data_IF_425155350071
#
_entry.id   IF_425155350071
#
_cell.length_a   1.000
_cell.length_b   1.000
_cell.length_c   1.000
_cell.angle_alpha   90.00
_cell.angle_beta   90.00
_cell.angle_gamma   90.00
#
_symmetry.space_group_name_H-M   'P 1'
#
loop_
_entity.id
_entity.type
_entity.pdbx_description
1 polymer ?
#
# COMPACT_ATOMS: atom_id res chain seq x y z
N UNK A 1 -11.50 27.15 15.09
CA UNK A 1 -10.74 26.54 14.75
C UNK A 1 -10.76 26.20 13.24
N UNK A 2 -10.00 26.06 12.33
CA UNK A 2 -10.24 25.56 11.26
C UNK A 2 -9.74 24.42 10.38
N UNK A 3 -9.68 23.40 9.84
CA UNK A 3 -9.44 22.37 9.03
C UNK A 3 -8.99 22.64 7.79
N UNK A 4 -7.59 22.11 7.53
CA UNK A 4 -6.99 22.71 6.20
C UNK A 4 -7.27 21.46 5.71
N UNK A 5 -7.47 21.10 4.41
CA UNK A 5 -8.04 19.77 3.40
C UNK A 5 -7.01 20.18 2.54
N UNK A 6 -5.59 19.02 1.69
CA UNK A 6 -5.00 19.06 0.83
C UNK A 6 -5.88 18.37 -0.20
N UNK A 7 -6.41 18.94 -1.53
CA UNK A 7 -7.16 18.92 -2.16
C UNK A 7 -6.38 18.35 -3.75
N UNK A 8 -6.41 17.67 -4.29
CA UNK A 8 -6.01 17.28 -5.38
C UNK A 8 -6.93 17.16 -6.75
N UNK A 9 -7.04 17.85 -7.95
CA UNK A 9 -7.55 17.79 -9.16
C UNK A 9 -7.44 15.99 -9.80
N UNK A 10 -8.86 15.07 -9.98
CA UNK A 10 -8.54 13.93 -9.98
C UNK A 10 -8.02 13.50 -11.54
N UNK A 11 -8.63 14.40 -12.25
CA UNK A 11 -7.68 14.45 -13.63
C UNK A 11 -6.55 14.89 -13.84
N UNK A 12 -6.15 15.58 -12.96
CA UNK A 12 -4.17 16.59 -13.41
C UNK A 12 -3.98 16.28 -11.68
N UNK A 13 -3.31 14.88 -11.43
CA UNK A 13 -3.01 14.83 -9.93
C UNK A 13 -1.99 15.36 -9.77
N UNK A 14 -1.34 16.31 -10.93
CA UNK A 14 -0.26 17.30 -10.73
C UNK A 14 -0.60 18.59 -9.84
N UNK A 15 -2.03 18.92 -9.85
CA UNK A 15 -2.67 20.43 -9.64
C UNK A 15 -3.10 20.01 -8.39
N UNK A 16 -2.71 20.23 -7.38
CA UNK A 16 -3.13 20.63 -6.37
C UNK A 16 -3.42 21.90 -5.74
N UNK A 17 -4.72 22.03 -4.64
CA UNK A 17 -5.26 23.12 -3.98
C UNK A 17 -5.21 22.72 -2.27
N UNK A 18 -5.70 23.87 -1.60
CA UNK A 18 -5.47 24.02 -0.30
C UNK A 18 -6.58 24.65 0.53
N UNK A 19 -7.69 23.79 1.04
CA UNK A 19 -9.23 24.52 1.50
C UNK A 19 -8.57 24.39 3.22
N UNK A 20 -9.12 26.09 3.03
CA UNK A 20 -9.56 25.79 4.54
C UNK A 20 -10.91 26.34 5.04
N UNK A 21 -11.16 25.21 6.14
CA UNK A 21 -13.15 25.21 6.27
C UNK A 21 -13.04 25.48 7.68
N UNK A 22 -14.21 25.99 8.23
CA UNK A 22 -14.23 26.66 9.33
C UNK A 22 -14.99 25.03 9.92
N UNK A 23 -14.52 24.65 11.11
CA UNK A 23 -14.71 23.51 12.08
C UNK A 23 -16.62 23.96 12.79
N UNK A 24 -17.33 22.92 12.07
CA UNK A 24 -18.78 22.85 12.33
C UNK A 24 -18.83 22.12 14.10
N UNK A 25 -19.76 22.19 14.83
CA UNK A 25 -19.92 21.28 16.07
C UNK A 25 -20.20 20.37 15.72
N UNK A 26 -19.63 19.07 16.43
CA UNK A 26 -20.30 17.65 16.50
C UNK A 26 -21.85 17.16 16.97
N UNK A 27 -22.20 16.71 15.72
CA UNK A 27 -23.27 15.65 16.09
C UNK A 27 -22.72 14.55 16.91
N UNK A 28 -24.10 14.22 17.56
CA UNK A 28 -24.24 13.15 18.90
C UNK A 28 -23.55 12.20 17.98
N UNK A 29 -22.61 11.06 18.63
CA UNK A 29 -22.11 9.80 17.84
C UNK A 29 -21.06 10.51 17.26
N UNK A 30 -20.38 11.79 17.12
CA UNK A 30 -19.53 12.05 15.98
C UNK A 30 -18.23 12.31 17.07
N UNK A 31 -16.75 11.84 16.46
CA UNK A 31 -15.86 12.40 17.08
C UNK A 31 -14.88 13.54 15.90
N UNK A 32 -13.81 13.89 16.55
CA UNK A 32 -13.25 14.86 15.96
C UNK A 32 -12.06 14.57 15.94
N UNK A 33 -10.86 14.33 15.23
CA UNK A 33 -9.31 13.76 15.17
C UNK A 33 -9.04 14.94 14.42
N UNK A 34 -7.67 15.32 15.50
CA UNK A 34 -6.31 16.24 14.92
C UNK A 34 -5.66 15.37 14.07
N UNK A 35 -5.22 15.03 12.88
CA UNK A 35 -4.50 14.22 12.50
C UNK A 35 -2.74 14.48 12.23
N UNK A 36 -1.71 14.05 12.96
CA UNK A 36 -0.99 14.08 13.81
C UNK A 36 0.49 14.07 12.57
N UNK A 37 0.12 12.92 12.11
CA UNK A 37 1.42 12.79 10.93
C UNK A 37 0.75 11.63 10.04
N UNK A 38 1.01 11.41 8.59
CA UNK A 38 0.55 10.46 8.18
C UNK A 38 1.31 10.21 7.00
N UNK A 39 1.52 8.76 6.34
CA UNK A 39 2.83 8.34 5.26
C UNK A 39 2.83 8.78 3.81
N UNK A 40 2.87 9.12 3.26
CA UNK A 40 2.99 9.37 1.97
C UNK A 40 3.86 8.29 1.04
N UNK A 41 3.27 7.26 0.44
CA UNK A 41 4.13 6.56 -0.32
C UNK A 41 3.38 6.69 -1.87
N UNK A 42 4.36 5.71 -3.23
CA UNK A 42 3.82 5.45 -4.57
C UNK A 42 2.32 5.26 -4.22
N UNK A 43 1.85 3.84 -3.60
CA UNK A 43 1.01 3.76 -2.90
C UNK A 43 -0.60 4.15 -2.97
N UNK A 44 -0.16 5.69 -2.42
CA UNK A 44 -1.22 6.56 -2.26
C UNK A 44 -1.53 7.01 -3.20
N UNK A 45 -0.23 7.26 -4.35
CA UNK A 45 -0.56 7.84 -5.66
C UNK A 45 -1.65 6.90 -6.78
N UNK A 46 -1.44 5.57 -6.14
CA UNK A 46 -2.07 4.37 -6.84
C UNK A 46 -3.89 4.62 -5.93
N UNK A 47 -3.93 4.66 -5.17
CA UNK A 47 -5.39 5.09 -4.52
C UNK A 47 -5.57 6.54 -5.48
N UNK A 48 -5.24 7.27 -5.33
CA UNK A 48 -5.73 8.39 -6.78
C UNK A 48 -5.94 8.01 -8.14
N UNK A 49 -5.28 7.63 -8.76
CA UNK A 49 -5.42 6.90 -10.15
C UNK A 49 -6.23 5.73 -10.42
N UNK A 50 -6.47 5.14 -9.34
CA UNK A 50 -7.93 4.11 -9.29
C UNK A 50 -8.87 5.09 -8.91
N UNK A 51 -9.12 6.08 -8.26
CA UNK A 51 -10.09 6.93 -6.98
C UNK A 51 -11.29 6.58 -7.76
N UNK A 52 -12.01 6.81 -8.80
CA UNK A 52 -13.27 6.49 -9.30
C UNK A 52 -13.54 4.72 -9.16
N UNK A 53 -12.58 3.87 -10.10
CA UNK A 53 -12.58 2.30 -10.36
C UNK A 53 -12.60 1.64 -8.97
N UNK A 54 -12.08 2.36 -8.53
CA UNK A 54 -11.90 1.08 -7.11
C UNK A 54 -12.98 1.83 -5.95
N UNK A 55 -12.96 3.37 -5.98
CA UNK A 55 -13.82 4.16 -5.06
C UNK A 55 -13.39 4.92 -4.22
N UNK A 56 -11.84 4.69 -3.96
CA UNK A 56 -10.96 5.86 -3.24
C UNK A 56 -11.63 7.05 -2.79
N UNK A 57 -11.87 7.54 -3.60
CA UNK A 57 -12.38 9.45 -3.76
C UNK A 57 -14.01 9.02 -2.77
N UNK A 58 -13.99 7.99 -2.72
CA UNK A 58 -15.77 7.66 -2.04
C UNK A 58 -15.02 7.64 -0.40
N UNK A 59 -14.11 8.16 0.13
CA UNK A 59 -13.65 7.31 1.62
C UNK A 59 -13.86 8.90 2.57
N UNK A 60 -13.35 10.20 1.47
CA UNK A 60 -13.35 11.37 1.94
C UNK A 60 -13.95 12.40 1.10
N UNK A 61 -15.10 12.27 1.02
CA UNK A 61 -15.78 13.12 0.12
C UNK A 61 -15.84 14.78 0.25
N UNK A 62 -15.00 15.19 -1.27
CA UNK A 62 -15.25 16.77 -1.15
C UNK A 62 -16.43 17.40 -1.13
N UNK A 63 -16.79 18.46 -0.45
CA UNK A 63 -18.06 19.22 -0.29
C UNK A 63 -17.91 20.28 -1.40
N UNK A 64 -19.02 20.15 -2.59
CA UNK A 64 -19.16 21.09 -3.82
C UNK A 64 -18.57 22.72 -3.64
N UNK A 65 -17.92 22.97 -4.17
CA UNK A 65 -17.76 24.64 -4.09
C UNK A 65 -18.86 25.22 -4.38
N UNK A 66 -19.54 25.26 -2.78
CA UNK A 66 -21.11 26.19 -2.98
C UNK A 66 -21.34 26.63 -2.06
N UNK A 67 -20.41 26.05 -0.22
CA UNK A 67 -20.96 26.69 0.76
C UNK A 67 -19.84 27.46 1.23
N UNK A 68 -18.74 27.49 0.88
CA UNK A 68 -17.63 29.05 1.25
C UNK A 68 -17.45 29.74 0.14
N UNK A 69 -17.17 31.22 0.68
CA UNK A 69 -16.84 32.04 -0.55
C UNK A 69 -15.41 31.79 -1.06
N UNK A 70 -15.59 31.55 -2.48
CA UNK A 70 -14.21 31.57 -3.08
C UNK A 70 -13.85 32.84 -3.51
N UNK A 71 -12.55 33.24 -2.29
CA UNK A 71 -12.18 34.27 -3.01
C UNK A 71 -10.87 34.01 -4.12
N UNK A 72 -11.23 34.23 -5.19
CA UNK A 72 -10.26 34.58 -6.65
C UNK A 72 -9.22 33.58 -7.05
N UNK A 73 -10.11 33.21 -8.06
CA UNK A 73 -9.32 32.83 -9.30
C UNK A 73 -10.36 33.13 -10.56
N UNK A 74 -10.05 34.30 -11.24
CA UNK A 74 -10.68 35.22 -12.49
C UNK A 74 -9.69 34.83 -13.77
N UNK A 75 -9.82 33.51 -13.87
CA UNK A 75 -9.16 32.83 -15.10
C UNK A 75 -10.07 31.20 -15.65
N UNK A 76 -11.51 31.14 -15.49
CA UNK A 76 -12.38 30.28 -15.79
C UNK A 76 -13.00 30.64 -17.14
N UNK A 77 -12.57 29.94 -18.23
CA UNK A 77 -13.34 29.99 -19.69
C UNK A 77 -14.67 29.91 -19.49
N UNK A 78 -15.56 30.78 -19.81
CA UNK A 78 -16.96 30.76 -19.10
C UNK A 78 -17.52 29.46 -20.14
N UNK A 79 -18.34 28.82 -19.14
CA UNK A 79 -19.05 27.11 -19.50
C UNK A 79 -18.11 25.95 -19.30
N UNK A 80 -16.82 26.00 -18.59
CA UNK A 80 -15.97 24.93 -18.06
C UNK A 80 -16.98 24.75 -16.44
N UNK A 81 -16.96 23.16 -16.49
CA UNK A 81 -17.37 22.72 -14.88
C UNK A 81 -15.93 22.51 -14.03
N UNK A 82 -16.59 23.41 -12.88
CA UNK A 82 -15.16 23.42 -11.83
C UNK A 82 -14.57 22.11 -11.67
N UNK A 83 -13.49 22.29 -11.85
CA UNK A 83 -12.37 20.57 -11.63
C UNK A 83 -13.08 19.74 -10.84
N UNK A 84 -12.91 18.29 -10.77
CA UNK A 84 -13.80 17.24 -10.04
C UNK A 84 -12.55 17.56 -8.91
N UNK A 85 -12.31 17.94 -7.98
CA UNK A 85 -11.38 17.14 -6.82
C UNK A 85 -11.25 16.61 -5.84
N UNK A 86 -10.46 15.63 -5.28
CA UNK A 86 -10.62 14.51 -4.24
C UNK A 86 -9.29 14.58 -3.16
N UNK A 87 -9.99 13.88 -2.23
CA UNK A 87 -8.78 14.27 -1.16
C UNK A 87 -8.10 12.45 -1.59
N UNK A 88 -6.64 12.41 -1.35
CA UNK A 88 -6.41 11.27 -1.25
C UNK A 88 -6.20 10.68 0.53
N UNK A 89 -6.26 9.75 0.31
CA UNK A 89 -6.75 8.92 1.45
C UNK A 89 -5.14 8.43 1.82
N UNK A 90 -5.23 8.41 3.30
CA UNK A 90 -3.60 8.24 3.66
C UNK A 90 -3.22 6.85 4.97
N UNK A 91 -3.19 6.66 5.37
CA UNK A 91 -2.34 5.85 6.49
C UNK A 91 -1.43 6.58 7.44
N UNK A 92 -1.78 6.63 8.75
CA UNK A 92 -1.57 7.59 9.85
C UNK A 92 -1.95 7.06 10.86
N UNK A 93 -1.66 8.43 11.72
CA UNK A 93 -1.91 8.88 13.15
C UNK A 93 -2.97 10.18 13.79
N UNK A 94 -3.70 9.80 14.76
CA UNK A 94 -4.47 10.64 14.74
C UNK A 94 -5.28 11.06 16.31
N UNK A 95 -5.22 12.20 16.96
CA UNK A 95 -5.70 12.06 18.61
C UNK A 95 -7.23 13.03 18.24
N UNK A 96 -7.62 12.11 19.32
CA UNK A 96 -9.05 12.79 19.43
C UNK A 96 -9.37 14.26 19.76
N UNK A 97 -9.38 15.18 19.76
CA UNK A 97 -9.67 16.46 20.58
C UNK A 97 -10.78 17.22 20.61
N UNK A 98 -11.98 16.12 20.47
CA UNK A 98 -13.32 16.38 20.45
C UNK A 98 -14.20 15.04 20.26
N UNK A 99 -14.99 14.72 21.32
CA UNK A 99 -15.74 13.65 21.39
C UNK A 99 -17.65 14.02 21.75
N UNK A 100 -18.37 13.32 21.21
CA UNK A 100 -19.39 13.24 21.39
C UNK A 100 -20.05 11.81 21.20
N UNK A 101 -19.20 11.02 21.17
CA UNK A 101 -19.43 9.60 20.94
C UNK A 101 -19.34 8.82 22.51
N UNK A 102 -19.89 7.92 22.65
CA UNK A 102 -20.03 7.49 24.41
C UNK A 102 -18.68 5.95 24.28
N UNK A 103 -17.99 6.21 24.90
CA UNK A 103 -16.73 4.93 24.71
C UNK A 103 -15.30 5.01 24.35
N UNK A 104 -15.21 6.61 23.16
CA UNK A 104 -14.39 6.83 22.96
C UNK A 104 -14.14 8.75 23.68
N UNK A 105 -12.69 8.26 24.49
CA UNK A 105 -12.24 10.03 24.86
C UNK A 105 -11.61 10.51 24.24
N UNK A 106 -11.17 11.94 24.58
CA UNK A 106 -10.62 13.12 24.39
C UNK A 106 -9.16 12.11 25.04
N UNK A 107 -8.40 12.89 23.63
CA UNK A 107 -6.71 12.34 24.36
C UNK A 107 -6.43 11.17 24.07
N UNK A 108 -7.19 9.78 23.14
CA UNK A 108 -7.11 9.02 22.50
C UNK A 108 -6.84 9.01 21.54
N UNK A 109 -5.50 8.06 20.86
CA UNK A 109 -4.47 7.95 19.31
C UNK A 109 -4.65 6.82 19.15
N UNK A 110 -5.10 6.66 17.50
CA UNK A 110 -5.55 5.95 16.51
C UNK A 110 -5.19 6.05 15.56
N UNK A 111 -4.66 4.42 14.88
CA UNK A 111 -3.92 4.31 13.74
C UNK A 111 -4.78 4.06 12.78
N UNK A 112 -5.23 4.69 11.85
CA UNK A 112 -5.82 4.18 10.84
C UNK A 112 -5.87 5.49 9.20
N UNK A 113 -6.74 4.92 8.65
CA UNK A 113 -7.06 5.54 7.01
C UNK A 113 -7.78 6.58 7.20
N UNK A 114 -6.78 7.88 7.10
CA UNK A 114 -7.03 9.23 7.09
C UNK A 114 -7.38 10.09 5.49
N UNK A 115 -8.09 11.21 5.99
CA UNK A 115 -7.81 12.08 4.54
C UNK A 115 -6.68 13.29 4.69
N UNK A 116 -5.95 13.30 3.59
CA UNK A 116 -4.80 14.45 3.64
C UNK A 116 -5.35 15.31 4.05
N UNK A 117 -5.80 15.84 5.49
CA UNK A 117 -6.26 16.86 6.31
C UNK A 117 -5.61 17.04 7.55
N UNK A 118 -5.91 17.97 8.19
CA UNK A 118 -5.41 18.77 9.05
C UNK A 118 -6.38 18.09 10.67
N UNK A 119 -7.58 17.36 10.07
CA UNK A 119 -8.64 17.62 11.28
C UNK A 119 -9.43 16.53 10.47
N UNK A 120 -10.25 15.87 10.93
CA UNK A 120 -11.61 14.73 10.52
C UNK A 120 -12.86 14.25 11.41
N UNK A 121 -13.64 14.95 10.92
CA UNK A 121 -14.88 14.23 11.68
C UNK A 121 -15.03 12.46 11.20
N UNK A 122 -15.24 12.04 12.22
CA UNK A 122 -15.80 10.28 12.15
C UNK A 122 -17.10 10.15 13.11
N UNK A 123 -17.54 9.10 12.50
CA UNK A 123 -18.94 8.43 13.17
C UNK A 123 -18.65 7.10 13.54
N UNK A 124 -18.50 6.79 14.75
CA UNK A 124 -17.36 5.88 15.31
C UNK A 124 -19.19 5.16 15.78
N UNK A 125 -18.86 3.61 15.08
CA UNK A 125 -19.68 2.37 15.11
C UNK A 125 -18.97 0.97 15.55
N UNK A 126 -19.93 0.31 16.08
CA UNK A 126 -19.02 -1.06 16.81
C UNK A 126 -18.05 -0.55 17.36
N UNK A 127 -17.98 0.17 18.80
CA UNK A 127 -17.11 0.60 18.97
C UNK A 127 -16.72 -0.35 20.37
N UNK A 128 -15.19 -0.75 20.48
CA UNK A 128 -14.76 -1.79 21.47
C UNK A 128 -13.44 -1.01 21.96
N UNK A 129 -12.87 -1.98 22.98
CA UNK A 129 -11.82 -1.45 23.49
C UNK A 129 -10.31 -1.31 22.85
N UNK A 130 -10.41 -1.82 21.94
CA UNK A 130 -9.38 -1.25 21.05
C UNK A 130 -9.24 -1.38 19.26
N UNK A 131 -10.47 -0.57 19.19
CA UNK A 131 -10.73 0.06 17.76
C UNK A 131 -12.20 0.57 17.67
N UNK A 132 -12.37 0.94 16.88
CA UNK A 132 -14.21 1.17 16.31
C UNK A 132 -14.15 1.03 14.56
N UNK A 133 -15.64 0.97 14.17
CA UNK A 133 -15.45 1.41 13.34
C UNK A 133 -16.24 2.70 12.40
N UNK A 134 -15.49 3.39 11.42
CA UNK A 134 -16.41 4.56 10.79
C UNK A 134 -17.47 3.86 10.15
N UNK A 135 -18.76 4.81 10.56
CA UNK A 135 -20.07 4.42 10.34
C UNK A 135 -20.53 5.08 9.45
N UNK A 136 -19.81 6.49 8.92
CA UNK A 136 -20.83 7.28 7.97
C UNK A 136 -21.22 6.88 6.66
N UNK A 137 -22.53 7.16 6.00
CA UNK A 137 -23.64 6.61 5.04
C UNK A 137 -22.97 6.53 4.00
N UNK A 138 -21.95 7.18 3.68
CA UNK A 138 -21.19 7.47 2.61
C UNK A 138 -19.97 6.43 2.26
N UNK A 139 -19.33 5.63 3.43
CA UNK A 139 -18.46 3.97 3.33
C UNK A 139 -19.53 3.12 3.59
N UNK A 140 -20.70 2.90 3.47
CA UNK A 140 -21.51 1.51 3.88
C UNK A 140 -21.23 0.96 2.92
N UNK A 141 -20.57 1.00 1.68
CA UNK A 141 -20.68 0.20 0.48
C UNK A 141 -19.11 -0.06 0.16
N UNK A 142 -18.50 0.57 0.87
CA UNK A 142 -16.59 0.70 0.79
C UNK A 142 -16.25 -0.60 1.86
N UNK A 143 -15.01 -1.11 1.00
CA UNK A 143 -14.34 -2.05 2.32
C UNK A 143 -14.00 -1.53 3.07
N UNK A 144 -14.41 -2.70 4.49
CA UNK A 144 -14.22 -2.21 5.73
C UNK A 144 -12.80 -2.32 6.65
N UNK A 145 -12.28 -3.01 5.43
CA UNK A 145 -10.46 -2.79 5.79
C UNK A 145 -10.09 -1.14 6.61
N UNK A 146 -10.73 -0.45 5.41
CA UNK A 146 -10.61 1.36 5.52
C UNK A 146 -11.15 1.89 6.65
N UNK A 147 -12.43 1.07 6.64
CA UNK A 147 -13.33 1.84 8.04
C UNK A 147 -12.64 1.41 9.28
N UNK A 148 -12.00 0.38 9.60
CA UNK A 148 -11.53 0.29 11.07
C UNK A 148 -10.43 1.27 11.64
N UNK A 149 -10.53 1.81 12.56
CA UNK A 149 -9.45 2.47 13.48
C UNK A 149 -9.07 2.08 14.19
N UNK A 150 -7.77 1.49 14.79
CA UNK A 150 -7.47 0.87 15.86
C UNK A 150 -6.83 1.63 17.29
N UNK A 151 -7.01 1.54 18.01
CA UNK A 151 -6.30 2.45 19.46
C UNK A 151 -5.05 1.82 19.82
N UNK A 152 -4.51 2.67 19.73
CA UNK A 152 -2.82 2.86 19.89
C UNK A 152 -2.17 2.06 20.96
N UNK A 153 -2.95 2.04 22.44
CA UNK A 153 -2.50 1.80 23.50
C UNK A 153 -3.13 0.06 23.50
N UNK A 154 -4.11 -0.46 22.67
CA UNK A 154 -4.44 -1.70 22.39
C UNK A 154 -3.57 -2.59 20.88
N UNK A 155 -3.55 -1.75 20.15
CA UNK A 155 -2.15 -2.72 19.33
C UNK A 155 -1.52 -2.75 19.05
N UNK A 156 -1.31 -4.53 18.76
CA UNK A 156 -0.31 -5.53 19.09
C UNK A 156 1.17 -4.85 18.40
N UNK A 157 0.66 -4.13 17.07
CA UNK A 157 1.83 -3.45 16.47
C UNK A 157 2.29 -2.39 16.66
N UNK A 158 2.14 -1.19 17.90
CA UNK A 158 2.59 -0.12 18.41
C UNK A 158 3.74 -0.34 19.23
N UNK A 159 4.45 0.45 19.25
CA UNK A 159 4.72 1.10 19.51
C UNK A 159 5.50 2.96 19.40
N UNK A 160 5.16 3.53 20.58
CA UNK A 160 5.02 5.42 20.08
C UNK A 160 6.85 5.57 19.04
N UNK A 161 7.94 4.65 19.43
CA UNK A 161 8.88 5.26 18.66
C UNK A 161 8.73 4.45 16.82
N UNK A 162 7.58 3.52 16.86
CA UNK A 162 7.25 2.91 15.57
C UNK A 162 6.19 3.32 14.54
N UNK A 163 5.80 4.78 15.14
CA UNK A 163 4.69 4.93 14.18
C UNK A 163 4.71 5.23 12.70
N UNK A 164 6.04 5.98 12.87
CA UNK A 164 6.64 6.23 11.03
C UNK A 164 6.88 4.89 10.74
N UNK A 165 7.41 3.64 10.92
CA UNK A 165 7.66 3.02 10.18
C UNK A 165 6.11 2.27 9.98
N UNK A 166 5.81 1.95 11.30
CA UNK A 166 4.34 1.13 10.84
C UNK A 166 2.82 1.93 9.61
N UNK A 167 3.10 3.48 9.84
CA UNK A 167 2.29 3.88 9.14
C UNK A 167 3.29 3.74 7.69
N UNK A 168 4.11 3.85 7.45
CA UNK A 168 4.74 3.44 5.93
C UNK A 168 4.89 2.06 5.35
N UNK A 169 5.15 1.41 6.43
CA UNK A 169 5.43 0.33 5.90
C UNK A 169 3.77 -0.79 5.91
N UNK A 170 3.09 -1.02 7.09
CA UNK A 170 1.96 -1.74 7.82
C UNK A 170 1.19 -2.35 6.65
N UNK A 171 0.33 -0.72 5.73
CA UNK A 171 -0.06 -1.83 5.06
C UNK A 171 -0.01 -2.19 3.81
N UNK A 172 1.43 -1.86 3.25
CA UNK A 172 2.15 -2.51 2.06
C UNK A 172 2.92 -3.69 2.36
N UNK A 173 3.19 -3.88 3.61
CA UNK A 173 3.82 -5.30 4.14
C UNK A 173 2.28 -6.13 4.63
N UNK A 174 1.25 -6.35 5.06
CA UNK A 174 -0.17 -6.45 5.25
C UNK A 174 -0.08 -7.18 3.81
N UNK A 175 -0.32 -6.43 2.60
CA UNK A 175 -0.35 -7.23 1.32
C UNK A 175 0.79 -7.85 0.87
N UNK A 176 2.19 -7.50 1.14
CA UNK A 176 2.70 -8.19 0.96
C UNK A 176 3.18 -9.98 1.44
N UNK A 177 2.97 -10.15 2.90
CA UNK A 177 2.72 -10.97 3.86
C UNK A 177 1.36 -11.97 3.27
N UNK A 178 0.09 -11.63 2.91
CA UNK A 178 -0.49 -12.54 2.20
C UNK A 178 -0.66 -13.06 0.59
N UNK A 179 0.17 -11.89 0.06
CA UNK A 179 0.66 -12.73 -1.28
C UNK A 179 2.09 -13.94 -1.05
N UNK A 180 2.92 -13.77 -0.09
CA UNK A 180 3.41 -15.00 0.45
C UNK A 180 2.61 -16.08 0.92
N UNK A 181 1.93 -16.25 1.84
CA UNK A 181 0.95 -16.96 2.20
C UNK A 181 -0.10 -17.83 0.99
N UNK A 182 -0.40 -16.91 0.42
CA UNK A 182 -1.48 -17.07 -0.94
C UNK A 182 -0.20 -18.07 -2.38
N UNK A 183 1.11 -17.64 -2.10
CA UNK A 183 1.77 -18.40 -3.38
C UNK A 183 2.24 -19.37 -3.04
N UNK A 184 2.09 -19.82 -1.29
CA UNK A 184 2.46 -20.92 -0.68
C UNK A 184 1.47 -21.66 -0.19
N UNK A 185 0.28 -21.44 0.09
CA UNK A 185 -1.08 -22.01 -0.14
C UNK A 185 -1.05 -22.38 -1.37
N UNK A 186 -1.34 -22.05 -2.42
CA UNK A 186 -1.28 -22.67 -3.72
C UNK A 186 0.29 -23.65 -4.45
N UNK A 187 0.46 -23.86 -3.69
CA UNK A 187 2.09 -24.51 -3.77
C UNK A 187 3.29 -24.04 -4.65
N UNK A 188 2.81 -22.58 -4.93
CA UNK A 188 3.42 -21.83 -6.31
C UNK A 188 2.96 -22.10 -7.59
N UNK A 189 1.79 -22.35 -7.64
CA UNK A 189 0.71 -23.06 -8.90
C UNK A 189 2.16 -24.28 -9.75
N UNK A 190 2.41 -25.37 -8.94
CA UNK A 190 3.52 -26.07 -9.15
C UNK A 190 4.63 -25.56 -9.93
N UNK A 191 5.62 -24.24 -9.35
CA UNK A 191 6.54 -23.80 -10.01
C UNK A 191 7.54 -24.55 -8.56
N UNK A 192 6.93 -24.60 -7.43
CA UNK A 192 7.89 -24.90 -6.70
C UNK A 192 8.48 -26.31 -7.33
N UNK A 193 9.75 -26.57 -6.56
CA UNK A 193 10.53 -27.93 -6.79
C UNK A 193 9.96 -28.28 -5.62
N UNK A 194 9.99 -29.46 -6.32
CA UNK A 194 9.94 -30.74 -5.10
C UNK A 194 11.20 -30.42 -3.79
N UNK A 195 10.78 -30.56 -2.66
CA UNK A 195 11.58 -30.55 -1.43
C UNK A 195 11.35 -31.95 -0.80
N UNK A 196 12.29 -32.51 -1.41
CA UNK A 196 12.53 -33.93 -0.59
C UNK A 196 12.79 -34.93 -1.62
N UNK A 197 13.80 -35.59 -2.41
CA UNK A 197 14.23 -37.03 -2.77
C UNK A 197 15.38 -36.64 -2.02
N UNK A 198 15.62 -38.30 -0.63
CA UNK A 198 16.68 -38.30 -0.66
C UNK A 198 18.00 -38.45 -1.75
N UNK A 199 18.55 -36.96 -1.80
CA UNK A 199 19.55 -36.73 -2.82
C UNK A 199 21.13 -37.37 -2.74
N UNK A 200 21.09 -38.68 -2.58
CA UNK A 200 22.80 -38.47 -3.29
C UNK A 200 23.33 -38.25 -4.84
N UNK A 201 22.19 -37.16 -5.42
CA UNK A 201 22.28 -36.40 -6.19
C UNK A 201 23.71 -35.68 -6.83
N UNK A 202 24.75 -35.98 -7.24
CA UNK A 202 25.44 -35.08 -7.06
C UNK A 202 25.13 -33.67 -8.60
N UNK A 203 24.62 -32.33 -8.16
CA UNK A 203 24.81 -31.60 -9.08
C UNK A 203 24.13 -30.67 -10.23
N UNK A 204 22.89 -31.55 -9.99
CA UNK A 204 22.13 -30.72 -11.78
C UNK A 204 20.36 -31.28 -11.39
N UNK A 205 19.96 -31.84 -10.48
CA UNK A 205 18.58 -31.73 -10.39
C UNK A 205 17.40 -30.99 -9.49
N UNK A 206 18.56 -30.07 -8.90
CA UNK A 206 17.87 -29.03 -7.68
C UNK A 206 17.49 -27.63 -8.58
N UNK A 207 16.80 -28.03 -10.34
CA UNK A 207 15.67 -26.69 -10.54
C UNK A 207 14.91 -26.39 -9.26
N UNK A 208 15.53 -25.06 -8.38
CA UNK A 208 14.54 -24.22 -8.24
C UNK A 208 13.29 -23.85 -8.56
N UNK A 209 12.75 -23.51 -8.64
CA UNK A 209 11.30 -22.83 -9.16
C UNK A 209 11.86 -20.97 -9.15
N UNK A 210 11.12 -20.15 -9.71
CA UNK A 210 11.49 -18.65 -10.00
C UNK A 210 10.01 -18.38 -9.66
N UNK A 211 9.99 -17.28 -8.42
CA UNK A 211 9.14 -16.20 -8.45
C UNK A 211 9.74 -14.45 -8.69
N UNK A 212 9.56 -14.44 -9.73
CA UNK A 212 9.63 -13.03 -10.50
C UNK A 212 9.14 -11.89 -9.81
N UNK A 213 9.49 -11.06 -9.19
CA UNK A 213 8.90 -9.58 -8.34
C UNK A 213 9.35 -8.45 -9.02
N UNK A 214 8.43 -7.80 -10.11
CA UNK A 214 8.64 -6.69 -10.55
C UNK A 214 8.76 -5.36 -9.61
N UNK A 215 9.23 -4.33 -10.43
CA UNK A 215 9.24 -3.58 -9.12
C UNK A 215 10.71 -3.66 -7.93
N UNK A 216 11.25 -4.54 -7.71
CA UNK A 216 11.74 -5.25 -7.00
C UNK A 216 12.11 -3.78 -5.48
N UNK A 217 12.68 -2.48 -5.78
CA UNK A 217 13.04 -1.71 -5.36
C UNK A 217 11.42 -0.93 -4.40
N UNK A 218 10.32 -1.34 -4.79
CA UNK A 218 9.46 -1.13 -4.03
C UNK A 218 8.83 -1.28 -2.79
N UNK A 219 8.19 -0.99 -1.77
CA UNK A 219 8.51 -1.15 -0.28
C UNK A 219 7.44 -2.82 -0.47
N UNK A 220 6.30 -2.97 -0.66
CA UNK A 220 5.38 -3.80 -1.41
C UNK A 220 6.30 -5.40 -1.81
N UNK A 221 7.46 -4.86 -2.98
CA UNK A 221 8.13 -5.91 -3.36
C UNK A 221 8.90 -6.57 -2.26
N UNK A 222 10.20 -5.61 -2.30
CA UNK A 222 11.16 -6.35 -0.75
C UNK A 222 10.32 -6.51 -0.21
N UNK A 223 9.54 -6.46 0.71
CA UNK A 223 8.68 -7.03 2.08
C UNK A 223 8.10 -8.34 1.33
N UNK A 224 7.44 -8.37 0.42
CA UNK A 224 7.05 -9.97 -0.34
C UNK A 224 8.06 -10.72 -0.72
N UNK A 225 9.21 -10.03 -1.07
CA UNK A 225 10.73 -10.87 -1.27
C UNK A 225 11.23 -11.75 0.47
N UNK A 226 11.06 -10.60 1.58
CA UNK A 226 11.53 -11.08 2.56
C UNK A 226 10.80 -12.01 3.09
N UNK A 227 9.59 -12.30 2.60
CA UNK A 227 8.03 -13.50 3.33
C UNK A 227 8.81 -15.09 2.55
N UNK A 228 9.02 -14.68 0.81
CA UNK A 228 9.19 -15.43 0.04
C UNK A 228 11.12 -16.37 0.46
N UNK A 229 11.68 -15.55 0.62
CA UNK A 229 12.93 -16.23 1.18
C UNK A 229 13.24 -16.90 1.68
N UNK A 230 12.21 -17.16 2.53
CA UNK A 230 12.10 -18.35 3.83
C UNK A 230 11.56 -19.66 3.14
N UNK A 231 10.87 -19.33 1.97
CA UNK A 231 10.59 -20.52 0.91
C UNK A 231 11.19 -21.16 0.38
N UNK A 232 11.47 -22.74 1.05
CA UNK A 232 12.69 -23.62 -0.28
C UNK A 232 11.59 -23.90 -1.48
N UNK A 233 12.75 -24.30 -2.17
CA UNK A 233 12.26 -25.25 -3.54
C UNK A 233 11.87 -23.66 -4.23
N UNK A 234 12.10 -22.24 -4.44
CA UNK A 234 12.24 -21.57 -5.12
C UNK A 234 13.04 -20.58 -4.74
N UNK A 235 13.57 -19.45 -5.76
CA UNK A 235 14.35 -18.96 -5.68
C UNK A 235 13.79 -17.11 -6.27
N UNK A 236 14.01 -16.36 -5.45
CA UNK A 236 13.44 -14.80 -5.53
C UNK A 236 13.87 -14.25 -6.63
N UNK A 237 13.92 -13.74 -7.53
CA UNK A 237 14.27 -13.42 -8.77
C UNK A 237 13.71 -11.38 -8.57
N UNK A 238 14.19 -10.41 -8.17
CA UNK A 238 13.85 -9.05 -7.88
C UNK A 238 14.08 -8.29 -9.48
N UNK A 239 13.42 -7.80 -10.27
CA UNK A 239 13.06 -6.85 -11.38
C UNK A 239 13.02 -5.49 -10.95
N UNK A 240 14.28 -4.55 -11.49
CA UNK A 240 14.14 -3.60 -11.12
C UNK A 240 14.92 -2.69 -12.50
N UNK A 241 15.08 -1.48 -12.25
CA UNK A 241 15.96 -0.24 -12.85
C UNK A 241 17.46 -0.64 -12.51
N UNK A 242 18.04 -0.25 -13.42
CA UNK A 242 19.44 0.25 -12.93
C UNK A 242 20.54 0.74 -12.08
N UNK A 243 19.61 1.56 -11.71
CA UNK A 243 19.73 2.82 -10.79
C UNK A 243 19.26 1.90 -9.20
N UNK A 244 18.51 1.35 -9.53
CA UNK A 244 18.06 0.34 -7.95
C UNK A 244 19.05 -1.12 -7.46
N UNK A 245 19.91 -1.79 -8.54
CA UNK A 245 19.97 -3.19 -8.00
C UNK A 245 20.59 -2.60 -7.09
N UNK A 246 22.10 -1.86 -6.95
CA UNK A 246 22.92 -1.76 -5.85
C UNK A 246 21.89 -1.60 -4.46
N UNK A 247 20.57 -1.04 -4.70
CA UNK A 247 19.79 -1.09 -3.21
C UNK A 247 19.12 -2.47 -2.87
N UNK A 248 18.57 -3.06 -4.46
CA UNK A 248 17.76 -3.92 -3.68
C UNK A 248 18.57 -5.56 -3.71
N UNK A 249 19.71 -5.51 -3.75
CA UNK A 249 21.06 -6.16 -3.56
C UNK A 249 21.39 -6.01 -1.89
N UNK A 250 21.65 -5.00 -1.48
CA UNK A 250 22.05 -3.92 -0.60
C UNK A 250 20.51 -4.95 1.09
N UNK A 251 19.44 -5.34 0.54
CA UNK A 251 18.40 -5.56 1.39
C UNK A 251 18.31 -7.16 1.37
N UNK A 252 19.19 -7.60 0.94
CA UNK A 252 19.73 -9.64 1.40
C UNK A 252 18.31 -9.75 0.98
N UNK A 253 17.53 -9.56 1.06
CA UNK A 253 16.17 -10.52 0.67
C UNK A 253 15.62 -11.46 -0.93
N UNK A 254 15.91 -10.95 -1.91
CA UNK A 254 16.46 -11.73 -3.44
C UNK A 254 17.61 -12.56 -3.45
N UNK A 255 17.41 -13.48 -3.78
CA UNK A 255 18.47 -14.56 -4.22
C UNK A 255 19.31 -13.93 -5.41
N UNK A 256 18.78 -13.08 -6.44
CA UNK A 256 19.11 -12.72 -7.50
C UNK A 256 18.74 -10.85 -8.01
N UNK A 257 19.09 -10.11 -8.08
CA UNK A 257 18.48 -8.70 -8.47
C UNK A 257 18.80 -8.67 -10.29
N UNK A 258 17.86 -8.58 -11.15
CA UNK A 258 18.02 -8.06 -12.47
C UNK A 258 17.34 -6.77 -13.14
N UNK A 259 18.05 -6.72 -14.03
CA UNK A 259 17.36 -5.09 -14.81
C UNK A 259 16.23 -6.12 -15.38
N UNK A 260 15.07 -4.66 -16.01
CA UNK A 260 14.00 -5.57 -16.51
C UNK A 260 14.47 -6.28 -18.42
N UNK A 261 15.53 -5.77 -19.01
CA UNK A 261 16.22 -6.03 -19.77
C UNK A 261 17.23 -7.43 -19.62
N UNK A 262 17.51 -7.88 -18.66
CA UNK A 262 18.39 -9.35 -18.09
C UNK A 262 17.53 -10.50 -17.84
N UNK A 263 16.06 -10.45 -18.66
CA UNK A 263 15.60 -11.59 -18.62
C UNK A 263 16.00 -12.80 -19.29
N UNK A 264 17.23 -12.54 -19.65
CA UNK A 264 17.98 -13.72 -20.75
C UNK A 264 19.10 -14.62 -19.95
N UNK A 265 19.27 -13.74 -18.50
CA UNK A 265 19.98 -14.28 -17.61
C UNK A 265 19.16 -16.03 -16.92
N UNK A 266 18.11 -15.94 -17.17
CA UNK A 266 17.17 -17.30 -16.63
C UNK A 266 16.97 -18.02 -18.13
N UNK A 267 16.52 -19.32 -17.68
CA UNK A 267 16.18 -20.49 -18.74
C UNK A 267 15.19 -19.95 -19.03
N UNK A 268 14.55 -20.26 -20.41
CA UNK A 268 13.01 -20.06 -20.48
C UNK A 268 12.28 -21.21 -20.09
N UNK A 269 12.43 -22.20 -20.41
CA UNK A 269 12.18 -23.43 -19.45
C UNK A 269 11.71 -23.72 -18.32
N UNK A 270 12.65 -22.45 -16.95
CA UNK A 270 12.46 -22.32 -15.90
C UNK A 270 10.85 -22.47 -15.09
N UNK A 271 10.39 -23.31 -14.20
CA UNK A 271 9.02 -23.01 -13.90
C UNK A 271 9.30 -22.19 -13.20
N UNK A 272 8.78 -20.91 -13.43
CA UNK A 272 8.06 -19.40 -12.36
C UNK A 272 6.50 -19.30 -12.14
N UNK A 273 6.58 -18.29 -11.29
CA UNK A 273 5.41 -17.31 -11.02
C UNK A 273 6.11 -15.69 -11.24
N UNK A 274 4.80 -14.95 -11.86
CA UNK A 274 5.04 -14.03 -12.05
C UNK A 274 4.43 -12.77 -11.10
N UNK A 275 4.78 -12.06 -9.63
CA UNK A 275 4.24 -10.72 -9.13
C UNK A 275 4.66 -9.57 -9.59
N UNK A 276 3.96 -9.08 -9.99
CA UNK A 276 3.23 -7.61 -10.90
C UNK A 276 3.16 -6.67 -10.36
N UNK A 277 3.74 -5.88 -9.36
CA UNK A 277 3.85 -4.49 -8.53
C UNK A 277 4.25 -3.42 -9.72
N UNK A 278 5.09 -3.23 -10.45
CA UNK A 278 5.04 -2.11 -11.58
C UNK A 278 3.51 -1.66 -12.35
N UNK A 279 3.00 -2.75 -12.95
CA UNK A 279 2.54 -2.67 -13.57
C UNK A 279 2.55 -2.22 -15.09
N UNK A 280 3.89 -3.03 -15.29
CA UNK A 280 4.30 -2.65 -17.02
C UNK A 280 3.84 -3.33 -17.92
N UNK A 281 3.00 -2.93 -18.76
CA UNK A 281 2.71 -3.92 -19.96
C UNK A 281 3.49 -4.39 -20.45
N UNK A 282 4.42 -3.51 -21.00
CA UNK A 282 6.19 -4.59 -22.06
C UNK A 282 6.31 -5.03 -21.24
N UNK A 283 7.11 -5.04 -19.76
CA UNK A 283 7.82 -6.73 -19.02
C UNK A 283 6.94 -7.46 -18.97
N UNK A 284 5.36 -7.04 -18.56
CA UNK A 284 4.48 -7.98 -18.43
C UNK A 284 4.67 -9.07 -19.89
N UNK A 285 4.29 -8.18 -21.01
CA UNK A 285 4.39 -9.17 -22.19
C UNK A 285 5.75 -9.76 -22.51
N UNK A 286 6.77 -9.47 -22.04
CA UNK A 286 8.06 -10.09 -22.54
C UNK A 286 8.19 -11.03 -21.48
N UNK A 287 8.17 -10.92 -20.35
CA UNK A 287 7.79 -12.11 -19.24
C UNK A 287 6.81 -13.42 -20.12
N UNK A 288 5.91 -13.35 -20.49
CA UNK A 288 4.87 -14.27 -21.12
C UNK A 288 5.12 -14.62 -21.64
N UNK A 289 5.86 -13.65 -22.87
CA UNK A 289 6.43 -14.80 -24.35
C UNK A 289 7.74 -15.44 -23.70
N UNK A 290 8.88 -14.98 -23.21
CA UNK A 290 9.78 -15.33 -23.06
C UNK A 290 9.57 -17.09 -22.17
N UNK A 291 8.86 -16.95 -21.08
CA UNK A 291 8.60 -18.06 -19.97
C UNK A 291 7.97 -18.90 -20.25
N UNK A 292 8.26 -20.11 -21.06
CA UNK A 292 7.12 -21.16 -21.66
C UNK A 292 7.10 -21.49 -20.50
N UNK A 293 7.10 -21.95 -19.54
CA UNK A 293 6.89 -22.68 -18.27
C UNK A 293 6.62 -21.88 -16.93
N UNK A 294 5.53 -20.60 -17.42
CA UNK A 294 4.80 -19.68 -16.49
C UNK A 294 3.71 -20.30 -15.86
N UNK A 295 3.30 -20.15 -14.95
CA UNK A 295 2.64 -20.97 -13.87
C UNK A 295 1.78 -20.34 -13.61
N UNK A 296 2.25 -19.26 -12.95
CA UNK A 296 0.74 -17.95 -12.48
C UNK A 296 1.33 -16.68 -12.87
N UNK A 297 0.51 -15.72 -13.36
CA UNK A 297 0.77 -14.36 -13.29
C UNK A 297 -0.22 -13.62 -12.37
N UNK A 298 0.23 -12.61 -11.55
CA UNK A 298 -0.40 -11.48 -10.64
C UNK A 298 -0.16 -10.28 -10.65
N UNK A 299 -1.05 -9.61 -10.56
CA UNK A 299 -1.18 -8.16 -10.89
C UNK A 299 -0.81 -7.42 -9.47
N UNK A 300 -0.58 -7.00 -8.50
CA UNK A 300 -0.74 -6.10 -7.32
C UNK A 300 -0.71 -4.97 -7.32
N UNK A 301 -1.92 -4.16 -7.26
CA UNK A 301 -2.44 -2.72 -7.15
C UNK A 301 -2.52 -2.46 -8.92
N UNK A 302 -3.41 -1.87 -9.64
CA UNK A 302 -3.11 -1.52 -10.92
C UNK A 302 -2.42 -0.19 -10.89
N UNK A 303 -1.71 0.28 -11.40
CA UNK A 303 -1.36 2.00 -11.72
C UNK A 303 -1.79 2.11 -13.54
N UNK A 304 -2.75 1.07 -14.08
CA UNK A 304 -3.53 1.09 -15.28
C UNK A 304 -4.36 0.01 -15.46
N UNK A 305 -5.63 0.15 -14.90
CA UNK A 305 -6.72 -0.53 -15.15
C UNK A 305 -6.52 -0.47 -16.85
N UNK A 306 -6.48 0.29 -17.31
CA UNK A 306 -6.32 0.11 -18.87
C UNK A 306 -5.52 -0.64 -19.56
N UNK A 307 -4.61 -1.20 -18.92
CA UNK A 307 -3.32 -2.01 -19.24
C UNK A 307 -3.99 -3.42 -18.47
N UNK A 308 -4.60 -4.01 -17.67
CA UNK A 308 -5.38 -5.02 -17.16
C UNK A 308 -6.45 -5.09 -19.14
N UNK A 309 -6.62 -4.16 -19.90
CA UNK A 309 -7.76 -4.84 -20.67
C UNK A 309 -6.61 -5.16 -21.63
N UNK A 310 -5.01 -4.97 -21.92
CA UNK A 310 -3.86 -5.47 -22.82
C UNK A 310 -3.55 -6.65 -22.06
N UNK A 311 -4.19 -7.23 -20.97
CA UNK A 311 -3.78 -8.67 -20.61
C UNK A 311 -4.32 -9.26 -21.14
N UNK A 312 -5.55 -9.86 -22.10
CA UNK A 312 -6.31 -9.88 -22.97
C UNK A 312 -5.98 -11.42 -23.95
N UNK A 313 -4.51 -11.29 -24.33
CA UNK A 313 -3.83 -11.60 -25.29
C UNK A 313 -2.04 -12.15 -25.25
N UNK A 314 -1.84 -12.19 -23.74
CA UNK A 314 -0.66 -12.34 -23.16
C UNK A 314 -0.55 -14.56 -23.36
N UNK A 315 0.43 -14.95 -24.00
CA UNK A 315 0.64 -15.72 -23.80
C UNK A 315 0.63 -16.84 -22.79
N UNK A 316 0.43 -18.32 -22.35
CA UNK A 316 0.59 -18.84 -20.54
C UNK A 316 -0.81 -18.07 -20.08
N UNK A 317 -0.49 -18.45 -18.57
CA UNK A 317 -1.85 -18.05 -17.68
C UNK A 317 -1.88 -17.00 -17.83
N UNK A 318 -3.50 -16.76 -17.34
CA UNK A 318 -3.74 -15.11 -17.67
C UNK A 318 -3.64 -14.50 -16.13
N UNK A 319 -3.29 -13.10 -16.51
CA UNK A 319 -2.74 -12.40 -15.34
C UNK A 319 -4.04 -12.24 -14.89
N UNK A 320 -4.16 -12.34 -13.33
CA UNK A 320 -5.41 -12.19 -12.35
C UNK A 320 -4.85 -10.73 -11.22
N UNK A 321 -6.19 -10.37 -11.05
CA UNK A 321 -5.78 -9.30 -9.77
C UNK A 321 -5.69 -9.49 -8.40
N UNK A 322 -4.48 -9.44 -7.95
CA UNK A 322 -4.28 -9.97 -6.09
C UNK A 322 -5.09 -8.86 -5.66
N UNK A 323 -6.09 -9.37 -4.44
CA UNK A 323 -7.18 -8.21 -3.92
C UNK A 323 -6.72 -8.97 -2.40
N UNK A 324 -5.49 -8.36 -1.65
CA UNK A 324 -5.69 -8.49 0.00
C UNK A 324 -6.83 -8.55 0.48
N UNK A 325 -7.64 -8.08 0.71
CA UNK A 325 -8.94 -8.17 1.54
C UNK A 325 -9.69 -9.22 1.67
N UNK A 326 -9.35 -10.20 0.31
CA UNK A 326 -10.38 -11.28 -0.07
C UNK A 326 -9.39 -12.75 0.73
N UNK A 327 -8.38 -12.30 0.55
CA UNK A 327 -7.05 -13.45 1.33
C UNK A 327 -7.49 -12.93 3.06
N UNK A 328 -7.52 -11.71 3.61
CA UNK A 328 -7.92 -11.56 4.92
C UNK A 328 -8.93 -12.52 5.45
N UNK A 329 -10.25 -12.19 4.40
CA UNK A 329 -11.47 -12.83 4.66
C UNK A 329 -10.85 -14.63 4.60
N UNK A 330 -10.23 -15.15 3.46
CA UNK A 330 -10.28 -16.06 3.48
C UNK A 330 -9.20 -16.75 5.29
N UNK A 331 -7.99 -16.29 5.36
CA UNK A 331 -7.35 -16.66 6.73
C UNK A 331 -7.94 -16.58 7.48
N UNK A 332 -8.83 -15.56 8.13
CA UNK A 332 -9.57 -15.49 8.96
C UNK A 332 -10.50 -16.55 9.22
N UNK A 333 -11.00 -17.49 8.37
CA UNK A 333 -12.20 -17.83 7.49
C UNK A 333 -11.42 -19.17 8.51
N UNK A 334 -10.17 -19.83 8.07
CA UNK A 334 -9.41 -20.94 7.69
C UNK A 334 -9.06 -20.69 9.03
N UNK A 335 -8.03 -19.95 9.69
CA UNK A 335 -7.09 -19.92 10.98
C UNK A 335 -7.81 -19.10 12.50
N UNK A 336 -9.24 -18.85 12.00
CA UNK A 336 -9.83 -18.06 12.91
C UNK A 336 -9.00 -16.84 13.09
N UNK A 337 -9.51 -15.56 13.34
CA UNK A 337 -9.33 -14.17 13.59
C UNK A 337 -7.72 -14.18 14.46
N UNK A 338 -7.81 -15.04 15.58
CA UNK A 338 -6.65 -14.88 17.06
C UNK A 338 -5.88 -15.66 16.18
N UNK A 339 -5.84 -16.20 15.66
CA UNK A 339 -4.49 -17.16 14.70
C UNK A 339 -3.91 -16.28 13.07
N UNK A 340 -4.90 -15.80 12.80
CA UNK A 340 -4.60 -14.38 11.76
C UNK A 340 -3.71 -13.79 12.25
N UNK A 341 -4.35 -12.78 13.17
CA UNK A 341 -3.88 -11.95 14.10
C UNK A 341 -2.75 -12.19 14.70
N UNK A 342 -2.17 -13.30 15.42
CA UNK A 342 -1.29 -13.72 15.60
C UNK A 342 0.02 -13.75 14.87
N UNK A 343 0.28 -14.75 13.60
CA UNK A 343 1.04 -15.20 13.01
C UNK A 343 1.26 -13.85 12.44
N UNK A 344 0.37 -12.97 11.89
CA UNK A 344 0.71 -11.35 10.69
C UNK A 344 1.70 -10.48 11.92
N UNK A 345 0.78 -10.29 13.29
CA UNK A 345 1.90 -9.65 14.46
C UNK A 345 3.46 -10.50 14.21
N UNK A 346 3.62 -11.91 14.64
CA UNK A 346 5.03 -12.29 14.33
C UNK A 346 5.87 -12.08 13.46
N UNK A 347 5.39 -11.87 12.55
CA UNK A 347 5.93 -11.58 10.66
C UNK A 347 6.43 -10.13 10.55
N UNK A 348 5.21 -9.36 11.25
CA UNK A 348 5.66 -7.87 11.60
C UNK A 348 6.88 -7.58 12.00
N UNK A 349 6.52 -8.08 13.42
CA UNK A 349 7.84 -8.07 13.94
C UNK A 349 9.49 -8.48 13.35
N UNK A 350 9.08 -9.76 12.71
CA UNK A 350 10.46 -10.12 12.23
C UNK A 350 11.06 -8.91 11.21
N UNK A 351 9.89 -8.63 10.40
CA UNK A 351 10.21 -8.02 9.10
C UNK A 351 10.31 -6.57 9.46
N UNK A 352 10.14 -6.03 10.83
CA UNK A 352 9.92 -5.05 11.33
C UNK A 352 11.80 -4.50 12.21
N UNK A 353 12.40 -5.56 12.57
CA UNK A 353 13.58 -5.65 13.18
C UNK A 353 14.75 -5.47 11.76
N UNK A 354 14.44 -6.24 10.57
CA UNK A 354 15.31 -6.31 9.33
C UNK A 354 15.22 -4.74 8.97
N UNK A 355 13.46 -4.32 8.26
CA UNK A 355 13.82 -2.92 7.74
C UNK A 355 13.96 -1.67 8.13
N UNK A 356 13.95 -1.26 10.07
CA UNK A 356 14.18 -0.73 10.30
C UNK A 356 15.47 -0.56 11.31
N UNK A 357 16.65 -1.75 10.69
CA UNK A 357 17.91 -2.10 11.40
C UNK A 357 18.44 -0.69 11.24
N UNK A 358 19.11 -0.44 12.64
CA UNK A 358 19.80 0.77 12.76
C UNK A 358 21.15 0.96 12.18
N UNK A 359 21.70 -0.38 11.49
CA UNK A 359 22.85 -0.82 10.96
C UNK A 359 22.86 -0.62 9.48
N UNK A 360 21.68 -1.44 8.85
CA UNK A 360 21.53 -1.06 7.83
C UNK A 360 20.46 -1.04 6.97
N UNK A 361 19.28 0.27 7.69
CA UNK A 361 17.96 0.22 7.40
C UNK A 361 17.29 -0.16 5.68
N UNK A 362 16.36 -0.63 5.79
CA UNK A 362 16.31 -0.51 4.27
C UNK A 362 15.13 0.66 3.98
N UNK A 363 14.62 1.45 5.36
CA UNK A 363 13.91 2.52 5.03
C UNK A 363 14.69 3.41 5.86
N UNK A 364 14.39 4.66 5.78
CA UNK A 364 14.98 6.03 6.01
C UNK A 364 13.61 7.04 5.93
N UNK A 365 13.58 7.29 7.22
CA UNK A 365 12.29 8.38 7.61
C UNK A 365 12.34 9.34 7.03
N UNK A 366 11.71 10.29 6.35
CA UNK A 366 11.94 11.85 6.04
C UNK A 366 10.60 12.87 6.59
N UNK A 367 10.80 13.31 7.53
CA UNK A 367 9.46 14.12 8.03
C UNK A 367 9.59 15.72 7.20
N UNK A 368 8.28 16.04 6.85
CA UNK A 368 7.65 16.81 6.15
C UNK A 368 6.63 18.03 7.15
N UNK A 369 6.79 19.00 7.33
CA UNK A 369 5.67 19.27 8.15
C UNK A 369 5.69 20.77 7.38
N UNK A 370 4.13 21.45 7.31
CA UNK A 370 3.32 22.24 6.74
C UNK A 370 3.55 22.04 5.41
N UNK A 371 2.56 23.09 4.62
CA UNK A 371 1.73 22.89 3.32
C UNK A 371 2.99 23.19 2.28
N UNK A 372 4.12 23.79 2.48
CA UNK A 372 4.59 23.90 1.32
C UNK A 372 5.88 22.22 1.35
N UNK A 373 6.34 21.88 2.68
CA UNK A 373 6.97 20.86 2.27
C UNK A 373 6.18 19.51 2.21
N UNK A 374 4.79 19.59 2.61
CA UNK A 374 3.56 18.65 2.32
C UNK A 374 3.53 18.64 0.50
N UNK A 375 3.49 19.62 -0.34
CA UNK A 375 3.40 19.78 -1.63
C UNK A 375 4.33 19.55 -2.39
N UNK A 376 5.84 20.11 -1.76
CA UNK A 376 7.00 19.24 -2.54
C UNK A 376 7.12 17.74 -2.57
N UNK A 377 6.88 17.10 -1.12
CA UNK A 377 7.23 15.61 -1.05
C UNK A 377 6.07 14.61 -1.90
N UNK A 378 4.52 15.69 -1.88
CA UNK A 378 3.64 14.98 -2.69
C UNK A 378 4.23 14.67 -4.24
N UNK A 379 4.64 16.47 -4.97
CA UNK A 379 5.44 16.31 -5.94
C UNK A 379 6.32 15.21 -6.41
N UNK A 380 7.32 14.88 -5.07
CA UNK A 380 8.78 14.02 -5.65
C UNK A 380 7.49 12.64 -5.76
N UNK A 381 6.85 12.07 -4.52
CA UNK A 381 6.45 10.75 -4.80
C UNK A 381 5.71 10.87 -5.94
N UNK A 382 4.63 11.59 -6.13
CA UNK A 382 4.00 11.29 -8.15
C UNK A 382 4.92 11.31 -9.18
N UNK A 383 6.17 12.29 -8.96
CA UNK A 383 6.55 11.90 -10.21
C UNK A 383 7.62 10.04 -10.24
N UNK A 384 7.53 9.55 -9.02
CA UNK A 384 8.18 8.17 -9.20
C UNK A 384 10.20 8.42 -9.19
N UNK A 385 10.38 9.26 -8.83
CA UNK A 385 11.88 9.82 -9.04
C UNK A 385 12.59 9.39 -7.49
N UNK A 386 11.75 9.38 -7.00
CA UNK A 386 12.61 9.44 -5.24
C UNK A 386 13.52 8.30 -5.40
N UNK A 387 14.37 8.97 -4.08
CA UNK A 387 15.44 7.14 -3.50
C UNK A 387 14.43 6.10 -2.97
N UNK A 388 14.30 4.56 -3.80
CA UNK A 388 13.68 3.98 -2.64
C UNK A 388 13.65 3.70 -1.75
N UNK A 389 14.68 4.33 -0.73
CA UNK A 389 15.04 4.31 0.88
C UNK A 389 14.01 4.70 1.53
N UNK A 390 13.79 6.23 1.34
CA UNK A 390 12.99 7.18 1.77
C UNK A 390 11.13 6.69 2.34
N UNK A 391 11.24 7.12 3.30
CA UNK A 391 9.84 6.86 3.62
C UNK A 391 9.48 8.60 4.00
N UNK A 392 8.53 8.75 3.24
CA UNK A 392 8.12 10.11 3.94
C UNK A 392 6.93 10.27 5.03
N UNK A 393 7.25 10.95 6.08
CA UNK A 393 6.46 11.33 6.56
C UNK A 393 5.71 12.37 6.64
N UNK A 394 4.42 13.20 6.59
CA UNK A 394 3.89 14.30 6.49
C UNK A 394 2.96 14.83 6.94
N UNK A 395 3.44 16.12 7.48
CA UNK A 395 1.85 16.65 8.92
C UNK A 395 2.11 17.78 8.30
N UNK A 396 0.33 18.17 8.38
CA UNK A 396 -0.38 19.80 7.65
C UNK A 396 0.18 20.98 8.59
N UNK A 397 0.16 20.41 10.06
CA UNK A 397 1.11 21.42 11.24
C UNK A 397 2.21 22.48 10.44
#
# INVERSE_FOLDING_TARGET
MNTLDFLIQKDQLQTTEVRETAQSPLAEGQIRLRIDKFALTSNNITYAAFGDAMNYWKFFPVAAAGSAVAAGSADAAPGASPPALGIIPVWGFADVVQSACAGIAVGERFYGYFPMASHVVLEPTRVTAASFTDGAAHRSGLHAVYNQYVKCSADPFYTPESEDVQALLRPLFTTAWLIDDFMADNQFFGAQAAVGGNGTGTGKDNVRGVAFLSSASSKTAYSTAFGLKHRQGIEVVGLTSPGNVAFCESLGCYDRVLTYDQLDAVPTEQPCVYVDFAGNGPLRLAIHTRFTNLKYSCSIGGTHVSQLAGARNLPGPRATLFFAPDQIKKRATDWGAEVFRTRMTQAWFAFTAQAANVAHPWIKVQHHAGLAQVREAYALVLGGRGDPRLGHMLSLK
#
